data_IF_955700847153
#
_entry.id   IF_955700847153
#
_cell.length_a   1.000
_cell.length_b   1.000
_cell.length_c   1.000
_cell.angle_alpha   90.00
_cell.angle_beta   90.00
_cell.angle_gamma   90.00
#
_symmetry.space_group_name_H-M   'P 1'
#
loop_
_entity.id
_entity.type
_entity.pdbx_description
1 polymer ?
#
# COMPACT_ATOMS: atom_id res chain seq x y z
N UNK A 1 -0.02 -9.67 -0.45
CA UNK A 1 0.45 -8.28 0.20
C UNK A 1 1.01 -7.36 -1.32
N UNK A 2 -0.01 -5.88 -0.83
CA UNK A 2 0.24 -4.95 -1.78
C UNK A 2 1.17 -3.82 -1.53
N UNK A 3 1.80 -3.75 -2.22
CA UNK A 3 3.22 -2.23 -2.03
C UNK A 3 2.87 -1.55 -3.34
N UNK A 4 2.82 0.03 -2.96
CA UNK A 4 3.22 0.72 -4.23
C UNK A 4 4.65 1.77 -3.26
N UNK A 5 5.67 0.93 -3.64
CA UNK A 5 7.13 1.61 -3.14
C UNK A 5 7.26 2.91 -4.25
N UNK A 6 7.89 4.01 -4.06
CA UNK A 6 8.46 4.75 -4.74
C UNK A 6 9.10 4.86 -6.24
N UNK A 7 10.47 3.57 -5.75
CA UNK A 7 10.74 3.22 -6.77
C UNK A 7 10.89 1.24 -6.68
N UNK A 8 11.03 0.80 -7.66
CA UNK A 8 10.63 -0.95 -7.77
C UNK A 8 11.40 -1.58 -6.69
N UNK A 9 11.37 -2.48 -5.42
CA UNK A 9 12.07 -2.77 -4.94
C UNK A 9 12.85 -4.30 -5.54
N UNK A 10 14.22 -4.48 -5.64
CA UNK A 10 15.21 -5.23 -5.83
C UNK A 10 14.48 -6.57 -5.35
N UNK A 11 14.22 -7.82 -6.52
CA UNK A 11 13.92 -8.80 -5.84
C UNK A 11 14.38 -9.41 -4.81
N UNK A 12 16.17 -9.55 -4.83
CA UNK A 12 17.02 -9.69 -3.16
C UNK A 12 16.89 -9.19 -1.98
N UNK A 13 16.18 -7.83 -1.98
CA UNK A 13 15.45 -7.17 -1.15
C UNK A 13 14.64 -7.58 -0.49
N UNK A 14 14.08 -8.02 -1.45
CA UNK A 14 12.67 -8.78 -1.13
C UNK A 14 12.39 -10.15 0.08
N UNK A 15 13.27 -11.16 -1.06
CA UNK A 15 13.80 -11.83 -0.67
C UNK A 15 14.31 -12.20 0.89
N UNK A 16 15.59 -10.69 1.10
CA UNK A 16 16.27 -10.72 2.16
C UNK A 16 16.03 -10.54 3.11
N UNK A 17 14.11 -9.46 3.01
CA UNK A 17 13.14 -9.22 3.95
C UNK A 17 12.43 -10.43 4.63
N UNK A 18 12.70 -11.78 3.93
CA UNK A 18 11.60 -12.61 4.50
C UNK A 18 10.59 -12.53 3.52
N UNK A 19 10.44 -12.03 2.23
CA UNK A 19 8.38 -11.78 1.92
C UNK A 19 8.67 -12.75 0.88
N UNK A 20 8.04 -13.83 0.28
CA UNK A 20 7.87 -14.34 -0.22
C UNK A 20 7.26 -13.65 -1.81
N UNK A 21 8.39 -13.66 -2.87
CA UNK A 21 7.55 -13.54 -4.01
C UNK A 21 6.60 -13.43 -4.94
N UNK A 22 6.28 -14.85 -4.51
CA UNK A 22 4.51 -14.92 -4.99
C UNK A 22 3.40 -14.48 -4.63
N UNK A 23 3.38 -13.97 -3.46
CA UNK A 23 2.30 -13.19 -2.60
C UNK A 23 2.95 -11.57 -2.38
N UNK A 24 3.33 -11.31 -3.49
CA UNK A 24 3.85 -9.60 -3.22
C UNK A 24 3.49 -9.07 -4.55
N UNK A 25 2.84 -7.98 -4.82
CA UNK A 25 2.51 -7.22 -5.61
C UNK A 25 3.00 -5.87 -5.37
N UNK A 26 3.61 -5.21 -6.48
CA UNK A 26 4.43 -4.04 -6.39
C UNK A 26 3.48 -3.69 -7.88
N UNK A 27 3.55 -2.01 -7.77
CA UNK A 27 2.95 -1.26 -8.45
C UNK A 27 3.92 0.00 -8.31
N UNK A 28 4.46 -0.06 -8.94
CA UNK A 28 5.74 1.31 -8.95
C UNK A 28 4.98 2.36 -9.68
N UNK A 29 5.23 3.63 -9.45
CA UNK A 29 5.04 4.79 -10.00
C UNK A 29 3.92 5.70 -10.31
N UNK A 30 2.67 4.64 -8.85
CA UNK A 30 1.23 5.09 -8.91
C UNK A 30 1.35 7.26 -8.85
N UNK A 31 0.90 8.03 -9.55
CA UNK A 31 1.09 9.32 -9.05
C UNK A 31 0.46 9.34 -7.67
N UNK A 32 0.47 10.52 -6.82
CA UNK A 32 0.37 11.08 -5.67
C UNK A 32 -1.03 11.00 -5.22
N UNK A 33 -2.03 11.73 -7.02
CA UNK A 33 -3.53 11.70 -6.52
C UNK A 33 -4.17 10.43 -6.80
N UNK A 34 -3.84 9.40 -7.35
CA UNK A 34 -4.33 8.08 -7.12
C UNK A 34 -3.77 7.20 -6.67
N UNK A 35 -3.05 7.33 -5.42
CA UNK A 35 -2.23 6.42 -4.47
C UNK A 35 -3.41 6.27 -3.39
N UNK A 36 -4.72 6.91 -3.07
CA UNK A 36 -5.55 6.61 -2.23
C UNK A 36 -6.44 5.73 -3.19
N UNK A 37 -7.13 6.19 -4.24
CA UNK A 37 -8.10 5.37 -4.82
C UNK A 37 -7.84 3.73 -4.83
N UNK A 38 -6.59 3.67 -5.27
CA UNK A 38 -5.66 2.48 -5.76
C UNK A 38 -5.61 1.82 -4.23
N UNK A 39 -5.51 2.41 -3.14
CA UNK A 39 -4.91 1.83 -1.69
C UNK A 39 -6.41 0.92 -1.36
N UNK A 40 -7.50 2.02 -1.50
CA UNK A 40 -8.76 1.89 -1.09
C UNK A 40 -9.50 0.53 -1.90
N UNK A 41 -9.29 0.49 -3.52
CA UNK A 41 -9.68 -0.41 -4.21
C UNK A 41 -8.76 -1.85 -3.76
N UNK A 42 -7.46 -1.94 -3.56
CA UNK A 42 -6.49 -3.23 -2.88
C UNK A 42 -7.37 -3.45 -1.87
N UNK A 43 -7.36 -2.84 -0.72
CA UNK A 43 -7.96 -3.18 0.23
C UNK A 43 -9.47 -3.80 0.35
N UNK A 44 -10.17 -2.92 -0.34
CA UNK A 44 -11.95 -3.36 -0.64
C UNK A 44 -12.05 -4.61 -1.27
N UNK A 45 -10.83 -5.34 -2.55
CA UNK A 45 -10.96 -6.53 -2.90
C UNK A 45 -10.65 -7.82 -2.36
N UNK A 46 -10.27 -7.64 -1.14
CA UNK A 46 -10.12 -8.80 -0.47
C UNK A 46 -9.05 -10.32 -0.18
N UNK A 47 -8.45 -9.58 -1.91
CA UNK A 47 -7.20 -10.17 -2.43
C UNK A 47 -5.79 -9.90 -1.83
N UNK A 48 -5.95 -9.38 -0.54
CA UNK A 48 -4.90 -8.86 0.21
C UNK A 48 -4.42 -8.92 1.14
N UNK A 49 -4.35 -9.22 2.25
CA UNK A 49 -4.39 -9.18 4.01
C UNK A 49 -3.42 -8.13 4.22
N UNK A 50 -2.25 -7.54 3.48
CA UNK A 50 -1.89 -6.60 3.88
C UNK A 50 -1.81 -5.44 2.21
N UNK A 51 -2.04 -3.75 2.47
CA UNK A 51 -1.44 -2.89 1.35
C UNK A 51 -1.04 -2.11 2.05
N UNK A 52 0.22 -1.97 1.58
CA UNK A 52 1.29 -0.88 2.09
C UNK A 52 1.63 0.42 1.10
N UNK A 53 1.29 1.61 1.39
CA UNK A 53 1.19 3.24 0.62
C UNK A 53 2.17 3.60 1.00
N UNK A 54 2.96 4.04 0.03
CA UNK A 54 3.71 5.34 0.56
C UNK A 54 3.39 6.63 0.25
N UNK A 55 3.00 7.11 1.27
CA UNK A 55 2.13 8.66 1.05
C UNK A 55 3.29 9.81 1.36
N UNK A 56 3.81 11.11 1.08
CA UNK A 56 4.17 12.15 1.81
C UNK A 56 3.40 13.02 2.33
N UNK A 57 2.18 13.16 1.70
CA UNK A 57 1.12 13.85 2.41
C UNK A 57 0.69 13.21 3.30
N UNK A 58 -0.38 14.34 4.21
CA UNK A 58 -1.02 13.85 5.53
C UNK A 58 -2.51 13.78 4.70
N UNK A 59 -2.76 12.85 5.52
CA UNK A 59 -4.23 12.00 5.11
C UNK A 59 -5.13 13.20 6.28
N UNK A 60 -6.34 13.75 4.68
CA UNK A 60 -7.53 13.95 5.38
C UNK A 60 -8.21 13.00 6.38
N UNK A 61 -9.11 13.76 7.20
CA UNK A 61 -10.11 12.86 7.46
C UNK A 61 -10.91 11.77 6.76
N UNK A 62 -11.67 12.37 6.17
CA UNK A 62 -12.06 11.65 5.26
C UNK A 62 -11.68 10.55 4.34
N UNK A 63 -10.39 11.09 4.05
CA UNK A 63 -9.53 9.84 3.33
C UNK A 63 -9.46 8.43 3.85
N UNK A 64 -8.77 9.08 5.83
CA UNK A 64 -8.40 8.06 6.59
C UNK A 64 -10.03 7.39 6.85
N UNK A 65 -11.24 8.02 6.71
CA UNK A 65 -12.60 7.11 6.86
C UNK A 65 -12.84 6.13 5.98
N UNK A 66 -12.03 6.38 4.77
CA UNK A 66 -12.75 5.59 2.95
C UNK A 66 -11.53 4.33 3.55
N UNK A 67 -10.57 4.72 3.65
CA UNK A 67 -9.41 4.04 4.13
C UNK A 67 -10.36 2.63 5.01
N UNK A 68 -10.27 3.16 6.31
CA UNK A 68 -10.46 2.20 7.11
C UNK A 68 -11.88 1.44 6.95
N UNK A 69 -13.09 1.85 6.22
CA UNK A 69 -14.16 1.31 5.77
C UNK A 69 -13.53 0.04 4.37
N UNK A 70 -13.03 0.75 3.56
CA UNK A 70 -11.91 -0.69 2.56
C UNK A 70 -11.34 -1.30 3.04
N UNK A 71 -10.32 -1.29 4.39
CA UNK A 71 -9.50 -2.16 5.26
C UNK A 71 -10.83 -3.18 5.99
N UNK A 72 -11.73 -2.82 6.47
CA UNK A 72 -12.63 -3.45 6.70
C UNK A 72 -13.52 -4.33 6.14
N UNK A 73 -14.32 -4.04 5.06
CA UNK A 73 -14.74 -4.41 3.83
C UNK A 73 -14.17 -6.03 3.45
N UNK A 74 -12.38 -5.34 3.01
CA UNK A 74 -12.07 -6.78 2.54
C UNK A 74 -11.19 -7.13 3.44
N UNK A 75 -11.52 -7.20 5.04
CA UNK A 75 -10.88 -7.77 6.17
C UNK A 75 -8.66 -8.24 5.99
N UNK A 76 -8.63 -6.85 5.29
CA UNK A 76 -6.83 -6.41 5.34
C UNK A 76 -6.88 -4.80 6.31
N UNK A 77 -5.37 -5.13 6.46
CA UNK A 77 -4.65 -4.19 6.92
C UNK A 77 -3.78 -3.30 6.51
N UNK A 78 -3.92 -1.88 6.03
CA UNK A 78 -3.42 -0.59 5.34
C UNK A 78 -2.31 0.13 6.20
N UNK A 79 -1.25 0.61 5.77
CA UNK A 79 -0.21 0.68 6.45
C UNK A 79 0.24 1.90 5.50
N UNK A 80 0.82 2.94 5.68
CA UNK A 80 1.13 4.20 5.14
C UNK A 80 2.49 4.48 5.64
N UNK A 81 3.61 4.57 4.85
CA UNK A 81 4.82 4.60 4.88
C UNK A 81 4.84 5.98 4.73
N UNK A 82 5.63 7.29 5.55
CA UNK A 82 6.09 8.34 5.30
C UNK A 82 7.45 8.54 5.35
N UNK A 83 8.24 8.58 3.95
CA UNK A 83 9.58 8.24 3.74
C UNK A 83 10.14 10.04 4.58
N UNK A 84 10.82 9.99 5.58
CA UNK A 84 11.41 11.00 6.23
C UNK A 84 12.90 11.68 5.10
N UNK A 85 12.51 12.62 4.10
CA UNK A 85 13.83 13.19 3.59
C UNK A 85 14.87 13.61 4.86
N UNK A 86 16.18 12.81 4.57
CA UNK A 86 17.35 13.54 5.00
C UNK A 86 17.45 14.54 4.52
#
# INVERSE_FOLDING_TARGET
LWLTPQQKLSREWVQSAGLPLSKVMQISQLSPSHTIDSMIRALRTGNYSVVICWLAEELTADEHERLVNAAQVGSAMGFIMRPVRN
#
